data_IF_689994155471
#
_entry.id   IF_689994155471
#
_cell.length_a   1.000
_cell.length_b   1.000
_cell.length_c   1.000
_cell.angle_alpha   90.00
_cell.angle_beta   90.00
_cell.angle_gamma   90.00
#
_symmetry.space_group_name_H-M   'P 1'
#
loop_
_entity.id
_entity.type
_entity.pdbx_description
1 polymer ?
#
# COMPACT_ATOMS: atom_id res chain seq x y z
N UNK A 1 -3.94 0.18 -22.36
CA UNK A 1 -2.34 -0.18 -22.02
C UNK A 1 -2.53 1.05 -20.58
N UNK A 2 -2.88 0.55 -18.76
CA UNK A 2 -3.29 1.46 -18.01
C UNK A 2 -1.42 1.39 -17.39
N UNK A 3 -1.42 2.78 -16.84
CA UNK A 3 -0.05 3.19 -16.04
C UNK A 3 0.26 2.15 -15.02
N UNK A 4 1.47 2.01 -14.76
CA UNK A 4 1.44 1.43 -13.37
C UNK A 4 1.69 0.39 -12.89
N UNK A 5 1.26 -0.74 -13.65
CA UNK A 5 1.16 -2.45 -13.47
C UNK A 5 3.20 -3.01 -13.92
N UNK A 6 4.00 -3.02 -13.06
CA UNK A 6 5.21 -3.62 -13.16
C UNK A 6 4.28 -4.84 -13.34
N UNK A 7 4.81 -5.81 -15.18
CA UNK A 7 4.64 -6.68 -15.01
C UNK A 7 6.26 -8.15 -14.70
N UNK A 8 5.58 -8.91 -14.19
CA UNK A 8 6.69 -9.72 -13.86
C UNK A 8 6.38 -11.20 -14.77
N UNK A 9 6.92 -12.05 -14.99
CA UNK A 9 7.28 -13.31 -15.81
C UNK A 9 8.18 -14.28 -15.41
N UNK A 10 7.44 -15.72 -15.35
CA UNK A 10 8.32 -16.60 -15.66
C UNK A 10 9.76 -16.38 -17.00
N UNK A 11 10.44 -17.30 -16.57
CA UNK A 11 11.77 -17.20 -17.33
C UNK A 11 11.08 -17.54 -18.85
N UNK A 12 11.01 -18.21 -19.44
CA UNK A 12 9.86 -19.02 -20.33
C UNK A 12 8.79 -18.24 -20.68
N UNK A 13 7.76 -17.21 -20.39
CA UNK A 13 7.06 -15.91 -20.50
C UNK A 13 8.07 -14.92 -20.96
N UNK A 14 8.89 -14.62 -20.11
CA UNK A 14 10.06 -13.32 -20.13
C UNK A 14 10.35 -13.57 -21.70
N UNK A 15 10.89 -15.02 -21.90
CA UNK A 15 11.70 -14.36 -23.64
C UNK A 15 10.51 -14.60 -24.20
N UNK A 16 9.37 -14.97 -24.26
CA UNK A 16 8.47 -15.26 -25.55
C UNK A 16 7.91 -13.32 -25.85
N UNK A 17 7.83 -12.93 -24.73
CA UNK A 17 7.20 -11.52 -24.45
C UNK A 17 8.50 -10.45 -25.05
N UNK A 18 10.03 -10.87 -24.75
CA UNK A 18 10.71 -10.32 -25.69
C UNK A 18 11.31 -10.57 -26.97
N UNK A 19 10.44 -11.46 -27.62
CA UNK A 19 10.50 -11.93 -28.95
C UNK A 19 9.76 -10.63 -29.70
N UNK A 20 8.86 -9.95 -29.34
CA UNK A 20 8.10 -9.21 -29.77
C UNK A 20 8.92 -7.69 -30.09
N UNK A 21 8.79 -7.12 -31.58
CA UNK A 21 9.63 -6.35 -32.21
C UNK A 21 10.05 -5.33 -31.14
N UNK A 22 8.87 -4.85 -30.80
CA UNK A 22 8.58 -3.93 -29.97
C UNK A 22 9.02 -3.60 -28.27
N UNK A 23 9.74 -4.67 -27.83
CA UNK A 23 10.14 -5.53 -26.78
C UNK A 23 11.95 -5.56 -26.76
N UNK A 24 11.97 -6.13 -28.22
CA UNK A 24 13.46 -6.36 -28.52
C UNK A 24 14.60 -5.91 -27.67
N UNK A 25 14.33 -4.24 -27.48
CA UNK A 25 15.85 -3.83 -26.93
C UNK A 25 15.02 -3.20 -25.24
N UNK A 26 14.10 -4.18 -24.61
CA UNK A 26 13.40 -3.77 -23.45
C UNK A 26 14.57 -4.41 -22.22
N UNK A 27 14.93 -3.88 -21.02
CA UNK A 27 16.06 -4.51 -20.36
C UNK A 27 15.47 -4.75 -19.09
N UNK A 28 15.26 -5.86 -18.75
CA UNK A 28 14.76 -6.81 -17.94
C UNK A 28 15.44 -6.97 -16.62
N UNK A 29 14.85 -6.90 -15.21
CA UNK A 29 16.13 -7.52 -14.22
C UNK A 29 15.31 -8.73 -13.89
N UNK A 30 16.36 -9.78 -13.14
CA UNK A 30 15.85 -10.89 -12.45
C UNK A 30 15.46 -10.04 -11.29
N UNK A 31 14.23 -10.83 -10.40
CA UNK A 31 13.50 -10.75 -9.32
C UNK A 31 14.04 -11.40 -8.38
N UNK A 32 14.62 -10.86 -7.33
CA UNK A 32 15.08 -11.61 -6.12
C UNK A 32 14.62 -11.85 -4.96
N UNK A 33 14.33 -13.18 -4.49
CA UNK A 33 13.79 -13.48 -3.04
C UNK A 33 14.53 -13.16 -2.17
N UNK A 34 13.31 -12.92 -1.09
CA UNK A 34 14.12 -12.97 0.29
C UNK A 34 14.72 -13.92 0.57
N UNK A 35 16.18 -13.81 1.43
CA UNK A 35 16.88 -14.39 1.73
C UNK A 35 16.43 -15.77 2.64
N UNK A 36 15.25 -14.86 3.85
CA UNK A 36 14.89 -15.30 4.80
C UNK A 36 13.72 -16.48 4.32
N UNK A 37 13.77 -16.60 2.96
CA UNK A 37 12.74 -17.73 2.35
C UNK A 37 13.63 -19.22 2.06
N UNK A 38 13.26 -20.26 2.72
CA UNK A 38 13.72 -21.31 2.52
C UNK A 38 14.39 -21.67 1.38
N UNK A 39 14.86 -22.34 1.07
CA UNK A 39 15.37 -22.17 -0.81
C UNK A 39 14.18 -23.46 -1.40
N UNK A 40 13.99 -22.51 -2.20
CA UNK A 40 12.50 -22.89 -2.11
C UNK A 40 12.93 -23.42 -3.77
N UNK A 41 12.45 -24.93 -3.54
CA UNK A 41 12.19 -25.56 -5.24
C UNK A 41 11.24 -25.46 -5.61
N UNK A 42 11.74 -24.27 -6.74
CA UNK A 42 10.96 -23.68 -7.82
C UNK A 42 9.62 -24.51 -8.20
N UNK A 43 9.46 -25.95 -8.46
CA UNK A 43 8.41 -26.68 -8.83
C UNK A 43 7.49 -26.83 -8.25
N UNK A 44 7.51 -26.62 -6.24
CA UNK A 44 6.11 -26.79 -5.71
C UNK A 44 5.08 -25.71 -5.38
N UNK A 45 5.39 -24.80 -5.18
CA UNK A 45 4.26 -23.95 -4.65
C UNK A 45 4.29 -21.79 -5.20
N UNK A 46 3.33 -21.54 -4.41
CA UNK A 46 3.18 -19.97 -4.57
C UNK A 46 4.18 -19.17 -3.56
N UNK A 47 4.84 -17.86 -4.26
CA UNK A 47 5.72 -17.05 -3.81
C UNK A 47 4.15 -16.67 -2.74
N UNK A 48 4.70 -16.72 -1.15
CA UNK A 48 3.73 -16.22 -0.53
C UNK A 48 3.19 -14.69 -0.60
N UNK A 49 1.87 -14.43 -1.16
CA UNK A 49 1.19 -12.78 -1.08
C UNK A 49 0.73 -12.36 0.12
N UNK A 50 1.72 -11.38 0.55
CA UNK A 50 1.13 -10.76 1.81
C UNK A 50 0.74 -9.81 1.25
N UNK A 51 -0.29 -9.67 1.48
CA UNK A 51 -1.74 -8.26 1.73
C UNK A 51 -1.32 -7.79 3.20
N UNK A 52 -0.91 -6.53 2.58
CA UNK A 52 -0.91 -5.18 3.63
C UNK A 52 -2.75 -4.43 3.48
N UNK A 53 -2.95 -3.93 4.62
CA UNK A 53 -3.97 -3.14 5.14
C UNK A 53 -3.55 -1.59 5.33
N UNK A 54 -4.41 -0.75 4.80
CA UNK A 54 -4.18 0.63 5.16
C UNK A 54 -4.68 0.54 6.10
N UNK A 55 -4.30 1.35 7.42
CA UNK A 55 -5.36 1.24 8.76
C UNK A 55 -4.72 2.93 9.44
N UNK A 56 -4.03 3.74 8.90
CA UNK A 56 -3.79 4.93 9.50
C UNK A 56 -3.36 6.04 8.10
N UNK A 57 -4.22 7.14 7.89
CA UNK A 57 -3.66 8.26 6.80
C UNK A 57 -2.98 9.48 7.70
N UNK A 58 -2.50 9.86 7.60
CA UNK A 58 -1.75 11.26 8.30
C UNK A 58 -2.12 12.41 6.58
N UNK A 59 -2.34 13.35 7.19
CA UNK A 59 -3.20 14.19 6.45
C UNK A 59 -2.44 15.36 6.53
N UNK A 60 -2.06 16.52 5.78
CA UNK A 60 -1.38 17.92 6.25
C UNK A 60 -2.04 18.58 5.19
N UNK A 61 -2.95 19.95 5.39
CA UNK A 61 -2.87 20.86 4.39
C UNK A 61 -2.51 21.64 4.43
N UNK A 62 -1.56 23.34 5.35
CA UNK A 62 -0.53 23.92 5.46
C UNK A 62 0.91 23.38 6.26
N UNK A 63 0.43 23.41 7.94
CA UNK A 63 1.13 23.16 8.49
C UNK A 63 0.45 22.89 10.07
N UNK A 64 -0.46 22.17 9.60
CA UNK A 64 -1.25 21.07 11.02
C UNK A 64 -1.74 19.35 10.53
N UNK A 65 -0.81 18.62 11.40
CA UNK A 65 -1.40 17.22 11.09
C UNK A 65 -2.56 17.44 11.43
N UNK A 66 -3.57 16.26 10.76
CA UNK A 66 -4.59 15.56 11.26
C UNK A 66 -4.45 14.12 11.04
N UNK A 67 -4.66 13.00 11.09
CA UNK A 67 -4.92 12.07 11.28
C UNK A 67 -6.42 10.99 11.50
N UNK A 68 -6.74 10.19 10.03
CA UNK A 68 -7.53 9.22 10.01
C UNK A 68 -6.72 7.72 10.40
N UNK A 69 -7.24 7.19 11.49
CA UNK A 69 -6.91 5.71 11.62
C UNK A 69 -8.44 4.50 11.62
N UNK A 70 -8.36 3.80 11.43
CA UNK A 70 -8.96 2.27 10.99
C UNK A 70 -9.12 1.66 12.64
N UNK A 71 -10.37 1.45 13.10
CA UNK A 71 -10.28 0.57 14.42
C UNK A 71 -11.12 -0.40 14.14
N UNK A 72 -11.41 -0.62 12.84
CA UNK A 72 -12.34 -2.10 12.88
C UNK A 72 -11.81 -2.42 11.58
N UNK A 73 -12.69 -3.54 10.91
CA UNK A 73 -12.51 -4.10 9.79
C UNK A 73 -13.10 -3.41 8.87
N UNK A 74 -14.80 -2.84 8.85
CA UNK A 74 -15.21 -2.14 8.07
C UNK A 74 -15.01 -1.25 7.60
N UNK A 75 -15.41 -0.87 6.10
CA UNK A 75 -15.00 -0.08 5.41
C UNK A 75 -15.41 1.48 5.75
N UNK A 76 -16.40 2.04 6.55
CA UNK A 76 -16.92 2.49 6.89
C UNK A 76 -15.92 2.63 8.96
N UNK A 77 -15.15 2.20 9.24
CA UNK A 77 -14.54 1.68 10.56
C UNK A 77 -13.49 2.75 10.83
N UNK A 78 -13.72 4.48 10.60
CA UNK A 78 -12.31 5.42 10.16
C UNK A 78 -13.08 6.52 11.56
N UNK A 79 -11.89 6.59 12.10
CA UNK A 79 -11.95 7.92 12.99
C UNK A 79 -10.89 9.09 12.71
N UNK A 80 -11.44 10.25 12.98
CA UNK A 80 -10.65 11.45 12.60
C UNK A 80 -9.96 12.11 14.15
N UNK A 81 -9.21 12.14 14.20
CA UNK A 81 -8.37 12.61 15.04
C UNK A 81 -7.39 14.31 14.67
N UNK A 82 -7.64 15.12 15.53
CA UNK A 82 -7.21 16.37 15.39
C UNK A 82 -6.49 16.70 16.91
N UNK A 83 -5.61 16.91 17.19
CA UNK A 83 -4.85 17.58 18.08
C UNK A 83 -4.92 18.36 18.97
N UNK A 84 -5.53 19.79 18.01
CA UNK A 84 -5.71 20.76 18.65
C UNK A 84 -7.08 21.42 18.12
N UNK A 85 -8.37 20.12 18.01
CA UNK A 85 -9.58 21.02 17.97
C UNK A 85 -10.39 21.44 19.11
N UNK A 86 -9.40 21.22 20.52
CA UNK A 86 -10.05 21.51 21.94
C UNK A 86 -9.42 22.45 21.92
N UNK A 87 -10.50 23.93 22.27
CA UNK A 87 -9.01 24.57 22.74
C UNK A 87 -10.19 25.50 23.91
N UNK A 88 -10.94 24.73 24.67
CA UNK A 88 -11.55 25.17 25.70
C UNK A 88 -11.00 24.81 27.38
N UNK A 89 -9.23 25.45 27.01
CA UNK A 89 -8.38 26.07 28.20
C UNK A 89 -8.20 24.80 28.85
N UNK A 90 -8.74 23.47 28.63
CA UNK A 90 -7.43 22.02 29.38
C UNK A 90 -6.22 21.96 28.36
N UNK A 91 -4.98 21.88 29.24
CA UNK A 91 -4.18 21.80 28.30
C UNK A 91 -3.80 20.34 27.68
N UNK A 92 -4.30 19.38 27.63
CA UNK A 92 -4.25 18.02 27.14
C UNK A 92 -5.57 17.46 26.39
N UNK A 93 -6.70 18.58 25.71
CA UNK A 93 -7.66 17.81 25.41
C UNK A 93 -7.69 17.98 23.34
N UNK A 94 -8.03 16.94 22.87
CA UNK A 94 -7.60 16.15 21.46
C UNK A 94 -9.42 15.68 21.05
N UNK A 95 -9.71 15.61 20.08
CA UNK A 95 -10.88 15.73 18.89
C UNK A 95 -10.69 14.34 18.54
N UNK A 96 -11.82 13.13 18.84
CA UNK A 96 -12.03 11.94 18.40
C UNK A 96 -13.95 11.70 17.51
N UNK A 97 -13.46 12.02 16.29
CA UNK A 97 -14.67 12.06 15.71
C UNK A 97 -15.00 10.86 14.80
N UNK A 98 -16.08 10.19 14.64
CA UNK A 98 -16.40 9.00 13.87
C UNK A 98 -16.35 9.30 12.12
N UNK A 99 -15.38 9.40 11.21
CA UNK A 99 -14.90 9.68 10.20
C UNK A 99 -16.38 9.45 9.26
N UNK A 100 -17.31 9.73 8.88
CA UNK A 100 -18.40 10.23 8.04
C UNK A 100 -18.30 10.22 6.56
N UNK A 101 -18.47 9.70 6.00
CA UNK A 101 -18.32 9.52 4.09
C UNK A 101 -18.54 10.27 3.35
N UNK A 102 -18.18 11.84 3.71
CA UNK A 102 -18.09 12.62 3.26
C UNK A 102 -16.81 13.48 3.44
N UNK A 103 -15.65 12.76 4.00
CA UNK A 103 -14.45 13.86 4.72
C UNK A 103 -13.36 12.95 4.30
N UNK A 104 -14.02 12.03 3.05
CA UNK A 104 -12.40 10.82 2.60
C UNK A 104 -12.32 11.56 1.11
#
# INVERSE_FOLDING_TARGET
>A
ISAGKIKQFCKTCNTQVHLHPKRLNHKYNPVSLPKDLPDWDWRHGCIPCQNMELFAVLCIETSHYVAFVKYGKDDSAWLFFDSMADRDGTENAFLLHVAQGSDL
#
